data_IF_874860438971
#
_entry.id   IF_874860438971
#
_cell.length_a   1.000
_cell.length_b   1.000
_cell.length_c   1.000
_cell.angle_alpha   90.00
_cell.angle_beta   90.00
_cell.angle_gamma   90.00
#
_symmetry.space_group_name_H-M   'P 1'
#
loop_
_entity.id
_entity.type
_entity.pdbx_description
1 polymer ?
#
# COMPACT_ATOMS: atom_id res chain seq x y z
N UNK A 1 -20.82 -20.10 18.47
CA UNK A 1 -19.61 -21.42 18.88
C UNK A 1 -18.16 -20.60 19.47
N UNK A 2 -17.84 -21.00 20.46
CA UNK A 2 -16.85 -20.71 21.70
C UNK A 2 -16.01 -20.82 20.51
N UNK A 3 -15.19 -20.17 19.66
CA UNK A 3 -14.32 -19.96 18.15
C UNK A 3 -12.90 -20.27 19.53
N UNK A 4 -12.05 -21.31 19.26
CA UNK A 4 -11.02 -21.48 19.84
C UNK A 4 -9.89 -20.54 19.32
N UNK A 5 -9.69 -19.38 19.91
CA UNK A 5 -8.71 -18.46 19.14
C UNK A 5 -7.57 -18.45 19.77
N UNK A 6 -6.97 -19.54 20.17
CA UNK A 6 -5.62 -20.41 21.06
C UNK A 6 -4.54 -20.88 19.93
N UNK A 7 -4.22 -19.93 19.45
CA UNK A 7 -2.70 -19.87 18.18
C UNK A 7 -3.26 -20.32 16.87
N UNK A 8 -4.09 -19.31 16.25
CA UNK A 8 -3.19 -19.04 14.97
C UNK A 8 -2.74 -17.78 15.05
N UNK A 9 -2.24 -17.41 15.87
CA UNK A 9 -0.97 -16.52 15.60
C UNK A 9 0.31 -16.61 15.06
N UNK A 10 1.04 -15.64 14.44
CA UNK A 10 2.73 -15.49 13.43
C UNK A 10 3.29 -16.05 14.59
N UNK A 11 3.73 -17.15 15.08
CA UNK A 11 4.17 -18.33 15.80
C UNK A 11 5.48 -18.71 14.88
N UNK A 12 7.07 -17.59 15.72
CA UNK A 12 8.35 -18.56 14.97
C UNK A 12 8.76 -16.80 14.65
N UNK A 13 8.64 -15.72 14.73
CA UNK A 13 9.20 -14.19 14.26
C UNK A 13 9.48 -13.81 15.46
N UNK A 14 10.21 -12.84 15.64
CA UNK A 14 10.64 -12.23 16.96
C UNK A 14 9.34 -10.69 16.53
N UNK A 15 9.10 -11.07 18.02
CA UNK A 15 8.01 -10.18 18.56
C UNK A 15 7.60 -8.76 17.82
N UNK A 16 9.04 -8.40 17.59
CA UNK A 16 8.35 -6.59 17.31
C UNK A 16 8.06 -7.12 15.19
N UNK A 17 8.24 -8.06 14.66
CA UNK A 17 8.15 -8.09 13.26
C UNK A 17 6.43 -8.37 13.31
N UNK A 18 6.21 -10.14 14.19
CA UNK A 18 4.77 -10.28 14.67
C UNK A 18 3.91 -9.23 14.92
N UNK A 19 4.20 -8.46 15.67
CA UNK A 19 3.21 -7.17 15.83
C UNK A 19 2.85 -6.45 14.63
N UNK A 20 4.26 -6.22 13.69
CA UNK A 20 4.05 -5.18 12.86
C UNK A 20 2.60 -5.94 11.71
N UNK A 21 3.21 -6.91 11.09
CA UNK A 21 2.32 -7.78 10.66
C UNK A 21 0.88 -8.22 11.34
N UNK A 22 0.51 -8.11 12.46
CA UNK A 22 -0.91 -8.32 13.40
C UNK A 22 -1.38 -7.27 13.00
N UNK A 23 -0.69 -5.74 13.17
CA UNK A 23 -0.93 -4.34 12.95
C UNK A 23 -1.60 -4.11 11.33
N UNK A 24 -1.14 -4.55 10.52
CA UNK A 24 -1.02 -4.29 9.11
C UNK A 24 -2.52 -5.37 8.80
N UNK A 25 -2.56 -6.91 9.77
CA UNK A 25 -3.78 -7.24 9.00
C UNK A 25 -4.71 -6.57 9.70
N UNK A 26 -4.68 -6.18 10.79
CA UNK A 26 -6.02 -5.74 11.49
C UNK A 26 -6.79 -4.29 10.50
N UNK A 27 -5.67 -3.41 10.19
CA UNK A 27 -5.72 -2.33 9.03
C UNK A 27 -6.92 -3.00 7.71
N UNK A 28 -6.23 -4.37 7.60
CA UNK A 28 -6.86 -4.96 6.29
C UNK A 28 -8.01 -5.43 6.89
N UNK A 29 -8.42 -5.90 8.08
CA UNK A 29 -9.84 -6.15 8.97
C UNK A 29 -10.93 -4.80 9.25
N UNK A 30 -9.95 -3.60 8.28
CA UNK A 30 -10.83 -2.73 8.76
C UNK A 30 -10.38 -1.88 9.90
N UNK A 31 -9.46 -2.05 10.69
CA UNK A 31 -9.21 -1.23 12.24
C UNK A 31 -8.77 -0.43 11.84
N UNK A 32 -8.97 0.90 12.14
CA UNK A 32 -8.31 2.26 12.06
C UNK A 32 -6.91 2.54 11.97
N UNK A 33 -5.88 3.11 10.54
CA UNK A 33 -4.52 2.77 10.82
C UNK A 33 -4.06 3.42 11.70
N UNK A 34 -3.12 3.73 12.01
CA UNK A 34 -2.37 4.63 13.71
C UNK A 34 -2.14 6.31 12.37
N UNK A 35 -2.50 7.16 13.73
CA UNK A 35 -1.98 8.72 13.19
C UNK A 35 -0.74 8.17 12.74
N UNK A 36 -0.49 9.62 11.70
CA UNK A 36 0.90 9.41 11.54
C UNK A 36 1.58 10.90 12.28
N UNK A 37 2.66 10.76 12.45
CA UNK A 37 3.51 11.69 13.24
C UNK A 37 3.39 13.15 12.97
N UNK A 38 3.34 14.03 13.96
CA UNK A 38 3.54 15.85 13.61
C UNK A 38 4.74 15.84 13.04
N UNK A 39 4.95 16.46 11.58
CA UNK A 39 6.14 17.01 10.63
C UNK A 39 5.74 18.23 10.51
N UNK A 40 6.79 18.60 10.61
CA UNK A 40 6.71 20.38 10.14
C UNK A 40 6.59 20.60 8.82
N UNK A 41 6.02 21.62 8.44
CA UNK A 41 5.79 21.98 6.94
C UNK A 41 6.99 21.77 5.79
N UNK A 42 7.70 22.58 6.31
CA UNK A 42 8.99 22.99 5.20
C UNK A 42 9.65 21.38 5.03
N UNK A 43 9.56 20.47 6.24
CA UNK A 43 10.15 19.25 5.98
C UNK A 43 9.38 18.16 5.03
N UNK A 44 7.88 18.40 5.29
CA UNK A 44 7.18 17.63 4.64
C UNK A 44 7.19 18.06 3.16
N UNK A 45 7.31 19.32 2.70
CA UNK A 45 7.73 19.99 1.58
C UNK A 45 8.63 19.09 0.92
N UNK A 46 9.94 19.58 1.22
CA UNK A 46 11.15 18.95 0.67
C UNK A 46 10.82 17.10 0.55
N UNK A 47 10.80 16.12 1.36
CA UNK A 47 9.93 14.82 1.23
C UNK A 47 9.40 14.54 -0.27
N UNK A 48 8.87 15.57 -0.10
CA UNK A 48 7.40 15.04 -1.07
C UNK A 48 8.53 16.20 -2.82
N UNK A 49 9.26 16.45 -2.51
CA UNK A 49 10.40 16.98 -3.62
C UNK A 49 11.32 15.53 -4.06
N UNK A 50 11.62 15.22 -2.80
CA UNK A 50 12.20 13.77 -3.02
C UNK A 50 11.95 12.88 -3.66
N UNK A 51 10.40 12.40 -3.01
CA UNK A 51 9.87 11.21 -3.64
C UNK A 51 9.26 11.66 -5.17
N UNK A 52 9.25 12.76 -5.72
CA UNK A 52 8.86 12.70 -6.69
C UNK A 52 9.80 12.83 -7.71
N UNK A 53 11.20 12.72 -7.47
CA UNK A 53 12.46 12.83 -8.58
C UNK A 53 12.36 11.81 -7.97
N UNK A 54 12.68 10.98 -6.89
CA UNK A 54 12.69 9.22 -7.17
C UNK A 54 11.72 8.18 -7.83
N UNK A 55 10.78 8.91 -8.06
CA UNK A 55 9.35 8.58 -8.93
C UNK A 55 9.77 8.60 -10.60
N UNK A 56 9.89 9.73 -10.58
CA UNK A 56 10.71 10.19 -12.31
C UNK A 56 11.77 9.50 -13.14
N UNK A 57 13.08 8.72 -11.89
CA UNK A 57 13.58 7.78 -12.57
C UNK A 57 13.07 6.45 -12.54
N UNK A 58 12.18 6.00 -11.24
CA UNK A 58 11.68 4.44 -11.34
C UNK A 58 10.85 4.70 -12.82
N UNK A 59 10.25 5.73 -13.28
CA UNK A 59 8.97 5.90 -14.06
C UNK A 59 10.05 5.85 -15.77
N UNK A 60 10.87 6.19 -15.90
CA UNK A 60 11.72 6.50 -16.95
C UNK A 60 11.77 4.97 -17.39
N UNK A 61 12.05 4.08 -16.76
CA UNK A 61 12.45 2.95 -17.00
C UNK A 61 11.43 1.57 -17.17
N UNK A 62 10.34 2.32 -16.92
CA UNK A 62 8.38 0.94 -17.69
C UNK A 62 8.15 2.04 -18.31
N UNK A 63 8.25 2.84 -19.22
CA UNK A 63 7.56 3.52 -20.34
C UNK A 63 7.76 2.96 -21.91
N UNK A 64 8.20 1.57 -21.74
CA UNK A 64 8.58 0.89 -23.27
C UNK A 64 7.70 -0.21 -23.32
N UNK A 65 6.40 -0.48 -22.48
CA UNK A 65 5.88 -1.30 -23.10
C UNK A 65 4.31 -1.69 -22.82
N UNK A 66 3.73 -1.04 -23.21
CA UNK A 66 2.16 -1.13 -23.59
C UNK A 66 1.25 0.43 -24.23
N UNK A 67 1.54 0.72 -24.77
CA UNK A 67 0.76 1.35 -25.55
C UNK A 67 -0.01 0.52 -26.27
N UNK A 68 -1.45 0.96 -27.32
CA UNK A 68 -2.39 0.52 -27.34
C UNK A 68 -3.16 -0.90 -27.82
N UNK A 69 -4.24 -0.80 -26.82
CA UNK A 69 -6.21 -0.72 -27.07
C UNK A 69 -6.69 -0.10 -26.28
N UNK A 70 -6.76 1.16 -26.27
CA UNK A 70 -8.35 2.12 -25.76
C UNK A 70 -8.99 1.97 -27.39
N UNK A 71 -9.52 1.32 -27.81
CA UNK A 71 -10.70 2.05 -29.21
C UNK A 71 -11.39 0.75 -29.87
N UNK A 72 -12.85 0.89 -29.60
CA UNK A 72 -13.78 0.44 -30.20
C UNK A 72 -14.53 -0.03 -29.44
N UNK A 73 -15.24 1.01 -28.58
CA UNK A 73 -16.77 1.69 -27.90
C UNK A 73 -17.90 1.27 -29.51
N UNK A 74 -18.18 0.27 -30.19
CA UNK A 74 -19.87 0.30 -31.04
C UNK A 74 -20.35 -0.35 -30.71
N UNK A 75 -21.45 -0.15 -30.15
CA UNK A 75 -23.15 -0.34 -30.50
C UNK A 75 -23.46 -1.85 -31.18
N UNK A 76 -24.57 -2.49 -30.84
CA UNK A 76 -25.76 -3.11 -31.30
C UNK A 76 -26.22 -3.61 -30.49
N UNK A 77 -27.77 -3.27 -29.95
CA UNK A 77 -28.74 -3.96 -30.33
C UNK A 77 -28.78 -5.36 -30.20
N UNK A 78 -29.64 -6.18 -29.81
CA UNK A 78 -30.21 -6.93 -30.10
C UNK A 78 -31.05 -7.32 -28.54
#
# INVERSE_FOLDING_TARGET
ARLEVHKFGITGYKKQEQRVWEQERAIMLGAKPPKKEHVNYKTYQEKMKEKKAAKDDDDKGKEHKGDSLKKKKKEQKE
#
